data_IF_712876512282
#
_entry.id   IF_712876512282
#
_cell.length_a   1.000
_cell.length_b   1.000
_cell.length_c   1.000
_cell.angle_alpha   90.00
_cell.angle_beta   90.00
_cell.angle_gamma   90.00
#
_symmetry.space_group_name_H-M   'P 1'
#
loop_
_entity.id
_entity.type
_entity.pdbx_description
1 polymer ?
#
# COMPACT_ATOMS: atom_id res chain seq x y z
N UNK A 1 -13.81 1.71 6.64
CA UNK A 1 -14.40 2.06 5.30
C UNK A 1 -13.26 1.47 3.99
N UNK A 2 -14.09 1.08 3.18
CA UNK A 2 -13.07 0.44 2.33
C UNK A 2 -13.27 1.27 1.12
N UNK A 3 -12.11 1.12 0.01
CA UNK A 3 -11.75 1.70 -0.74
C UNK A 3 -11.07 0.64 -2.12
N UNK A 4 -11.76 0.27 -3.41
CA UNK A 4 -11.39 -0.83 -4.39
C UNK A 4 -10.97 0.02 -5.59
N UNK A 5 -9.71 0.07 -5.89
CA UNK A 5 -8.92 0.24 -6.72
C UNK A 5 -8.33 -0.82 -7.44
N UNK A 6 -8.43 -2.03 -7.51
CA UNK A 6 -8.02 -3.21 -8.19
C UNK A 6 -8.40 -3.02 -10.04
N UNK A 7 -7.03 -3.77 -10.66
CA UNK A 7 -7.35 -3.53 -12.27
C UNK A 7 -7.05 -2.04 -12.54
N UNK A 8 -6.46 -1.53 -12.19
CA UNK A 8 -6.73 -0.02 -12.66
C UNK A 8 -5.09 0.33 -12.91
N UNK A 9 -4.75 1.58 -13.51
CA UNK A 9 -3.67 2.22 -14.10
C UNK A 9 -2.80 3.09 -13.30
N UNK A 10 -3.31 2.96 -12.27
CA UNK A 10 -2.50 3.97 -11.20
C UNK A 10 -1.48 4.22 -10.97
N UNK A 11 -0.73 4.90 -11.00
CA UNK A 11 0.99 4.73 -11.63
C UNK A 11 1.70 5.73 -9.80
N UNK A 12 0.92 6.68 -9.17
CA UNK A 12 1.18 6.70 -8.10
C UNK A 12 0.05 6.95 -7.31
N UNK A 13 0.55 6.55 -5.68
CA UNK A 13 -0.98 7.00 -4.64
C UNK A 13 -0.42 8.40 -4.25
N UNK A 14 -1.48 9.38 -4.55
CA UNK A 14 -1.23 10.74 -3.71
C UNK A 14 -1.62 10.81 -2.08
N UNK A 15 -0.21 12.07 -1.30
CA UNK A 15 -0.69 11.56 -0.07
C UNK A 15 -1.65 11.41 0.48
N UNK A 16 -2.78 12.30 -0.15
CA UNK A 16 -4.05 12.71 0.04
C UNK A 16 -5.25 11.67 0.45
N UNK A 17 -4.78 10.28 0.06
CA UNK A 17 -5.33 9.18 0.28
C UNK A 17 -4.74 8.81 1.35
N UNK A 18 -3.53 9.01 2.10
CA UNK A 18 -2.53 8.96 3.43
C UNK A 18 -3.74 9.42 4.57
N UNK A 19 -4.36 10.38 4.16
CA UNK A 19 -5.08 11.55 5.48
C UNK A 19 -6.34 10.71 5.85
N UNK A 20 -6.68 9.65 4.75
CA UNK A 20 -8.35 8.92 4.97
C UNK A 20 -7.88 8.18 6.36
N UNK A 21 -7.80 8.66 7.34
CA UNK A 21 -7.49 7.93 8.73
C UNK A 21 -8.74 7.14 9.14
N UNK A 22 -9.99 7.11 8.61
CA UNK A 22 -10.86 6.25 9.07
C UNK A 22 -11.19 5.41 7.95
N UNK A 23 -10.29 4.59 6.44
CA UNK A 23 -9.86 3.92 6.23
C UNK A 23 -9.41 2.73 6.65
N UNK A 24 -9.94 1.43 6.24
CA UNK A 24 -10.15 0.03 6.86
C UNK A 24 -9.52 -0.57 6.03
N UNK A 25 -9.97 -0.42 4.91
CA UNK A 25 -9.53 -1.42 3.89
C UNK A 25 -8.60 -1.00 2.26
N UNK A 26 -8.23 -0.78 1.94
CA UNK A 26 -7.29 -0.27 0.14
C UNK A 26 -7.02 -1.66 -0.56
N UNK A 27 -7.52 -1.81 -1.94
CA UNK A 27 -7.14 -3.07 -3.22
C UNK A 27 -6.35 -1.67 -3.50
N UNK A 28 -5.23 -1.99 -3.94
CA UNK A 28 -4.61 -1.89 -4.98
C UNK A 28 -4.08 -2.81 -6.06
N UNK A 29 -3.96 -4.03 -5.73
CA UNK A 29 -3.74 -5.36 -7.29
C UNK A 29 -3.66 -4.46 -8.17
N UNK A 30 -3.21 -5.08 -9.40
CA UNK A 30 -3.41 -5.10 -10.59
C UNK A 30 -3.11 -3.73 -10.75
N UNK A 31 -2.34 -3.09 -10.54
CA UNK A 31 -1.84 -1.29 -11.17
C UNK A 31 -0.98 -1.70 -11.76
N UNK A 32 0.04 0.25 -11.99
CA UNK A 32 0.99 0.38 -12.48
C UNK A 32 2.38 0.79 -10.84
N UNK A 33 1.71 0.80 -10.25
CA UNK A 33 2.47 1.47 -8.72
C UNK A 33 3.53 1.21 -8.46
N UNK A 34 4.94 2.21 -8.58
CA UNK A 34 6.30 1.93 -8.45
C UNK A 34 6.71 2.39 -7.67
N UNK A 35 5.58 3.16 -6.57
CA UNK A 35 6.09 3.47 -5.30
C UNK A 35 4.83 3.87 -4.25
N UNK A 36 5.08 3.77 -3.04
CA UNK A 36 4.26 4.02 -2.03
C UNK A 36 4.38 5.15 -1.49
N UNK A 37 3.49 6.28 -0.82
CA UNK A 37 4.15 7.84 -0.54
C UNK A 37 4.65 7.81 0.71
N UNK A 38 5.39 8.27 1.12
CA UNK A 38 6.48 8.19 2.76
C UNK A 38 4.99 8.27 3.76
N UNK A 39 3.73 9.17 2.86
CA UNK A 39 2.64 9.20 4.27
C UNK A 39 1.96 7.42 4.17
N UNK A 40 1.98 6.78 3.73
CA UNK A 40 1.44 5.89 3.36
C UNK A 40 1.27 5.00 5.15
N UNK A 41 1.89 4.74 5.60
CA UNK A 41 1.98 4.39 7.43
C UNK A 41 0.96 5.11 8.20
N UNK A 42 0.39 6.20 7.69
CA UNK A 42 -0.76 7.33 8.51
C UNK A 42 -1.82 6.29 8.33
N UNK A 43 -2.01 5.55 7.62
CA UNK A 43 -3.51 5.02 7.64
C UNK A 43 -3.45 3.77 8.39
N UNK A 44 -3.09 3.98 9.85
CA UNK A 44 -3.27 3.30 10.97
C UNK A 44 -4.43 2.40 11.38
N UNK A 45 -5.37 2.70 10.52
CA UNK A 45 -7.04 1.80 10.60
C UNK A 45 -6.97 0.40 9.50
N UNK A 46 -5.67 0.61 9.14
CA UNK A 46 -5.90 -0.17 7.56
C UNK A 46 -5.83 -1.38 8.32
N UNK A 47 -6.82 -2.37 8.07
CA UNK A 47 -6.59 -3.89 8.30
C UNK A 47 -5.42 -4.31 7.21
N UNK A 48 -4.58 -5.02 7.88
CA UNK A 48 -3.55 -5.85 6.70
C UNK A 48 -4.18 -7.26 6.77
N UNK A 49 -5.21 -7.34 7.43
CA UNK A 49 -5.45 -8.92 7.60
C UNK A 49 -5.56 -9.46 6.70
N UNK A 50 -5.46 -10.82 6.09
CA UNK A 50 -5.97 -11.50 5.30
C UNK A 50 -7.47 -11.99 4.99
N UNK A 51 -8.03 -11.16 3.55
CA UNK A 51 -8.57 -11.76 2.78
C UNK A 51 -8.00 -12.10 1.38
N UNK A 52 -7.60 -13.55 1.87
CA UNK A 52 -7.19 -14.24 0.14
C UNK A 52 -5.91 -14.82 0.46
N UNK A 53 -5.06 -15.52 0.76
CA UNK A 53 -4.13 -16.45 0.55
C UNK A 53 -3.67 -16.18 -0.88
N UNK A 54 -4.26 -15.69 -1.80
CA UNK A 54 -4.02 -15.58 -3.29
C UNK A 54 -3.62 -14.44 -4.00
N UNK A 55 -3.88 -13.26 -3.34
CA UNK A 55 -3.78 -11.52 -3.80
C UNK A 55 -2.98 -10.83 -2.50
N UNK A 56 -2.06 -10.49 -2.26
CA UNK A 56 -1.93 -9.58 -1.76
C UNK A 56 -2.07 -8.37 -2.36
N UNK A 57 -2.68 -6.82 -1.17
CA UNK A 57 -2.72 -5.51 -1.27
C UNK A 57 -2.22 -4.76 -3.04
N UNK A 58 -1.35 -5.18 -3.30
CA UNK A 58 -0.24 -4.74 -4.20
C UNK A 58 -0.21 -5.77 -5.19
N UNK A 59 -0.18 -7.11 -5.12
CA UNK A 59 0.47 -8.23 -6.60
C UNK A 59 -0.08 -7.79 -7.46
N UNK A 60 0.49 -7.58 -9.02
CA UNK A 60 0.23 -7.29 -9.93
C UNK A 60 0.68 -5.85 -10.32
N UNK A 61 1.20 -5.04 -9.12
CA UNK A 61 1.86 -3.87 -9.37
C UNK A 61 3.92 -3.63 -9.42
N UNK A 62 4.44 -3.01 -10.72
CA UNK A 62 5.85 -3.16 -10.27
C UNK A 62 6.30 -2.36 -9.56
N UNK A 63 6.08 -2.21 -8.47
CA UNK A 63 6.47 -1.76 -7.03
C UNK A 63 7.97 -2.09 -6.73
N UNK A 64 9.23 -1.27 -6.92
CA UNK A 64 10.31 -0.79 -6.62
C UNK A 64 10.36 -0.57 -4.99
N UNK A 65 9.91 0.91 -4.36
CA UNK A 65 9.62 1.33 -3.45
C UNK A 65 8.26 1.95 -2.60
N UNK A 66 8.06 0.95 -1.38
CA UNK A 66 8.94 -0.24 -1.38
C UNK A 66 8.78 -1.80 -1.85
N UNK A 67 9.42 -2.30 -1.39
CA UNK A 67 9.32 -3.63 -2.75
C UNK A 67 8.43 -4.80 -2.31
N UNK A 68 7.89 -5.41 -3.29
CA UNK A 68 6.56 -6.64 -2.90
C UNK A 68 6.90 -7.27 -1.49
N UNK A 69 7.72 -7.52 -1.27
CA UNK A 69 8.45 -8.45 0.31
C UNK A 69 8.05 -7.53 1.25
N UNK A 70 8.82 -6.25 1.53
CA UNK A 70 8.35 -5.74 2.41
C UNK A 70 6.79 -5.02 2.25
N UNK A 71 6.01 -4.79 1.69
CA UNK A 71 4.73 -5.09 1.75
C UNK A 71 4.13 -6.25 2.04
N UNK A 72 4.66 -7.52 1.76
CA UNK A 72 4.00 -8.75 2.40
C UNK A 72 4.26 -8.59 4.02
N UNK A 73 5.17 -7.79 4.36
CA UNK A 73 5.30 -8.13 5.79
C UNK A 73 4.89 -6.93 6.78
N UNK A 74 3.71 -5.89 6.23
CA UNK A 74 3.00 -5.58 6.85
C UNK A 74 3.02 -4.18 7.18
N UNK A 75 2.56 -3.23 7.67
CA UNK A 75 2.69 -1.47 8.27
C UNK A 75 3.84 -1.53 8.47
N UNK A 76 4.32 -2.35 9.53
CA UNK A 76 5.46 -1.95 10.24
C UNK A 76 6.34 -2.31 9.40
N UNK A 77 6.42 -2.81 8.63
CA UNK A 77 7.77 -3.26 7.62
C UNK A 77 7.93 -2.19 6.33
N UNK A 78 6.60 -1.65 6.00
CA UNK A 78 6.54 -0.68 5.32
C UNK A 78 6.69 0.79 5.93
N UNK A 79 6.60 0.47 7.16
CA UNK A 79 7.28 2.18 8.03
C UNK A 79 8.18 2.32 8.27
N UNK A 80 9.04 0.71 8.61
CA UNK A 80 10.36 1.17 8.80
C UNK A 80 11.66 0.96 7.56
N UNK A 81 10.92 0.35 6.38
CA UNK A 81 11.19 1.10 5.46
C UNK A 81 11.42 2.25 5.13
N UNK A 82 10.28 2.62 5.04
CA UNK A 82 10.02 4.26 4.49
C UNK A 82 11.03 5.49 5.47
N UNK A 83 10.71 4.78 6.92
CA UNK A 83 11.65 5.60 7.43
C UNK A 83 13.22 5.75 7.60
N UNK A 84 13.94 4.61 7.05
CA UNK A 84 15.09 4.19 6.73
C UNK A 84 15.42 4.77 5.48
N UNK A 85 14.43 4.98 4.56
CA UNK A 85 15.09 5.62 2.92
C UNK A 85 14.95 7.29 3.13
N UNK A 86 15.71 7.82 3.20
CA UNK A 86 16.36 9.09 2.65
C UNK A 86 16.02 9.37 1.36
N UNK A 87 15.41 10.19 0.94
CA UNK A 87 15.16 10.45 -0.53
C UNK A 87 16.57 11.42 -0.83
#
# INVERSE_FOLDING_TARGET
RTLLLLGNRIKTLPDSVCQLSKLETLWLGDNKLTELPKSFPQLKHLDWHHHCELSSNFEGNPLVNPPLDVCRKGMDAIEQYLKKTPK
#
